data_IF_958266426991
#
_entry.id   IF_958266426991
#
_cell.length_a   1.000
_cell.length_b   1.000
_cell.length_c   1.000
_cell.angle_alpha   90.00
_cell.angle_beta   90.00
_cell.angle_gamma   90.00
#
_symmetry.space_group_name_H-M   'P 1'
#
loop_
_entity.id
_entity.type
_entity.pdbx_description
1 polymer ?
#
# COMPACT_ATOMS: atom_id res chain seq x y z
N UNK A 1 -9.95 -4.99 38.70
CA UNK A 1 -9.04 -3.87 38.16
C UNK A 1 -9.07 -3.98 36.52
N UNK A 2 -9.47 -2.96 36.19
CA UNK A 2 -9.74 -2.47 35.02
C UNK A 2 -8.79 -1.52 33.89
N UNK A 3 -8.04 -2.51 33.15
CA UNK A 3 -6.53 -2.18 32.29
C UNK A 3 -6.66 -0.80 32.00
N UNK A 4 -7.75 0.18 32.02
CA UNK A 4 -7.18 1.11 31.98
C UNK A 4 -6.39 2.44 32.81
N UNK A 5 -6.04 1.60 34.12
CA UNK A 5 -5.49 2.55 35.26
C UNK A 5 -3.98 2.24 35.34
N UNK A 6 -3.32 1.88 33.95
CA UNK A 6 -1.94 1.52 33.80
C UNK A 6 -1.20 2.32 33.07
N UNK A 7 -1.86 3.27 32.45
CA UNK A 7 -1.14 4.33 31.63
C UNK A 7 -1.79 5.62 31.58
N UNK A 8 -0.95 6.91 32.19
CA UNK A 8 -1.64 8.13 31.98
C UNK A 8 -1.25 8.68 30.74
N UNK A 9 -2.29 8.96 29.88
CA UNK A 9 -2.02 9.50 28.58
C UNK A 9 -1.28 10.45 28.52
N UNK A 10 -1.19 11.35 29.48
CA UNK A 10 -0.09 12.79 29.56
C UNK A 10 1.09 12.26 29.77
N UNK A 11 1.54 11.21 30.90
CA UNK A 11 3.21 10.82 31.04
C UNK A 11 3.53 9.98 29.73
N UNK A 12 2.80 9.42 28.72
CA UNK A 12 3.28 9.06 27.28
C UNK A 12 3.26 10.04 26.13
N UNK A 13 2.57 11.06 26.02
CA UNK A 13 2.44 12.10 25.65
C UNK A 13 3.33 12.98 25.92
N UNK A 14 3.99 13.38 27.39
CA UNK A 14 5.07 13.94 27.24
C UNK A 14 6.44 13.48 27.37
N UNK A 15 6.87 12.20 27.06
CA UNK A 15 7.69 11.47 26.50
C UNK A 15 8.03 11.68 25.59
N UNK A 16 6.89 11.82 24.30
CA UNK A 16 6.51 11.68 23.07
C UNK A 16 7.43 13.45 22.74
N UNK A 17 6.99 14.04 23.70
CA UNK A 17 7.37 15.32 23.16
C UNK A 17 8.37 16.31 23.62
N UNK A 18 9.11 15.23 24.50
CA UNK A 18 10.57 15.94 24.86
C UNK A 18 11.61 14.78 24.05
N UNK A 19 11.73 13.79 23.51
CA UNK A 19 12.41 13.45 22.63
C UNK A 19 12.92 14.28 21.11
N UNK A 20 14.28 14.72 21.50
CA UNK A 20 14.92 15.62 20.29
C UNK A 20 14.87 13.99 19.31
N UNK A 21 13.61 14.30 18.35
CA UNK A 21 13.84 13.76 17.10
C UNK A 21 14.82 14.25 16.06
N UNK A 22 15.54 15.66 16.13
CA UNK A 22 16.44 15.73 15.26
C UNK A 22 17.21 15.12 14.84
N UNK A 23 17.98 13.99 15.82
CA UNK A 23 18.92 13.03 15.56
C UNK A 23 18.57 12.34 14.76
N UNK A 24 17.58 11.71 14.20
CA UNK A 24 16.72 11.22 13.17
C UNK A 24 16.39 11.85 12.32
N UNK A 25 17.06 12.55 11.37
CA UNK A 25 16.99 13.03 10.20
C UNK A 25 16.89 12.13 9.35
N UNK A 26 15.62 11.66 9.47
CA UNK A 26 15.48 10.75 8.05
C UNK A 26 14.61 11.79 7.37
N UNK A 27 15.81 11.96 5.76
CA UNK A 27 15.86 12.85 5.02
C UNK A 27 14.44 11.96 4.40
N UNK A 28 12.93 12.78 5.22
CA UNK A 28 11.70 12.47 4.44
C UNK A 28 11.49 12.88 2.74
N UNK A 29 12.38 13.79 2.44
CA UNK A 29 11.97 13.98 0.81
C UNK A 29 12.96 13.68 0.01
N UNK A 30 14.53 12.64 0.76
CA UNK A 30 14.98 11.69 -0.03
C UNK A 30 14.78 10.55 -0.93
N UNK A 31 14.50 10.72 -2.53
CA UNK A 31 14.31 9.88 -2.87
C UNK A 31 15.26 8.88 -2.61
N UNK A 32 14.85 7.61 -2.50
CA UNK A 32 15.63 5.89 -2.38
C UNK A 32 16.00 6.14 -4.27
N UNK A 33 17.42 5.58 -4.26
CA UNK A 33 18.00 5.46 -5.34
C UNK A 33 16.46 4.39 -6.45
N UNK A 34 16.32 3.51 -5.45
CA UNK A 34 15.59 2.29 -6.38
C UNK A 34 14.08 2.97 -6.13
N UNK A 35 13.12 4.12 -6.58
CA UNK A 35 12.43 4.56 -5.91
C UNK A 35 11.94 5.56 -7.29
N UNK A 36 13.22 6.37 -7.56
CA UNK A 36 12.97 6.77 -9.12
C UNK A 36 13.69 5.50 -9.87
N UNK A 37 14.65 5.24 -9.84
CA UNK A 37 14.85 3.77 -10.79
C UNK A 37 13.73 3.23 -11.50
N UNK A 38 12.22 2.90 -10.21
CA UNK A 38 11.38 2.01 -10.32
C UNK A 38 10.13 3.30 -11.06
N UNK A 39 10.41 4.52 -11.05
CA UNK A 39 9.18 5.31 -11.48
C UNK A 39 9.96 5.40 -12.89
N UNK A 40 10.93 5.48 -13.02
CA UNK A 40 11.94 5.66 -15.08
C UNK A 40 11.49 4.52 -15.43
N UNK A 41 11.55 3.34 -15.17
CA UNK A 41 11.43 2.08 -15.96
C UNK A 41 9.79 2.14 -15.84
N UNK A 42 8.79 2.33 -14.89
CA UNK A 42 7.65 1.77 -15.10
C UNK A 42 6.22 3.14 -15.40
N UNK A 43 6.65 4.30 -15.63
CA UNK A 43 6.18 5.57 -15.58
C UNK A 43 4.96 5.22 -16.67
N UNK A 44 5.38 5.15 -17.70
CA UNK A 44 4.69 4.94 -19.16
C UNK A 44 3.80 3.56 -19.42
N UNK A 45 3.95 2.55 -18.41
CA UNK A 45 3.28 1.35 -18.16
C UNK A 45 2.30 1.27 -17.70
N UNK A 46 0.97 0.44 -18.47
CA UNK A 46 -0.60 0.79 -18.03
C UNK A 46 -0.88 -0.27 -16.95
N UNK A 47 -0.06 -1.40 -17.02
CA UNK A 47 -0.03 -2.77 -16.25
C UNK A 47 1.08 -2.79 -15.52
N UNK A 48 1.36 -2.55 -14.06
CA UNK A 48 2.37 -2.92 -13.47
C UNK A 48 2.45 -3.92 -12.41
N UNK A 49 3.44 -4.80 -11.96
CA UNK A 49 3.45 -5.44 -10.74
C UNK A 49 4.69 -4.84 -9.90
N UNK A 50 4.60 -4.28 -9.22
CA UNK A 50 5.53 -3.82 -8.04
C UNK A 50 5.80 -4.61 -6.98
N UNK A 51 6.96 -5.19 -7.07
CA UNK A 51 6.81 -6.07 -5.69
C UNK A 51 8.40 -5.34 -5.18
N UNK A 52 8.13 -5.08 -3.75
CA UNK A 52 9.19 -4.37 -2.96
C UNK A 52 8.88 -4.65 -1.42
N UNK A 53 9.96 -4.89 -0.31
CA UNK A 53 9.88 -5.47 1.05
C UNK A 53 8.97 -4.29 1.62
N UNK A 54 8.09 -4.93 2.66
CA UNK A 54 7.14 -3.80 3.48
C UNK A 54 8.65 -2.62 3.66
N UNK A 55 8.14 -1.56 4.37
CA UNK A 55 8.89 -0.40 4.81
C UNK A 55 9.44 -0.04 4.04
N UNK A 56 10.03 -0.54 2.54
CA UNK A 56 10.52 0.45 1.24
C UNK A 56 10.11 1.70 0.72
N UNK A 57 8.68 1.79 1.33
CA UNK A 57 7.99 3.41 0.32
C UNK A 57 7.58 3.26 -0.92
N UNK A 58 6.79 1.60 -0.67
CA UNK A 58 6.26 1.62 -1.74
C UNK A 58 5.27 2.46 -2.44
N UNK A 59 4.56 3.10 -1.55
CA UNK A 59 3.38 4.21 -1.63
C UNK A 59 3.90 5.28 -2.17
N UNK A 60 4.89 5.80 -2.16
CA UNK A 60 5.30 7.11 -3.09
C UNK A 60 5.42 6.40 -4.44
N UNK A 61 5.72 5.17 -4.34
CA UNK A 61 6.33 5.11 -6.08
C UNK A 61 4.72 4.94 -6.52
N UNK A 62 3.88 3.89 -5.90
CA UNK A 62 2.56 4.01 -6.88
C UNK A 62 1.90 5.01 -7.06
N UNK A 63 1.87 5.83 -5.94
CA UNK A 63 0.97 7.07 -5.86
C UNK A 63 1.51 7.83 -7.18
N UNK A 64 3.43 8.38 -6.85
CA UNK A 64 3.39 8.89 -8.62
C UNK A 64 3.29 8.32 -10.11
N UNK A 65 3.69 7.24 -9.66
CA UNK A 65 2.75 6.49 -11.21
C UNK A 65 1.46 6.53 -11.12
N UNK A 66 0.79 6.56 -10.43
CA UNK A 66 -1.05 6.77 -10.51
C UNK A 66 -1.26 8.14 -11.13
N UNK A 67 -0.31 9.27 -10.30
CA UNK A 67 -0.71 10.61 -10.69
C UNK A 67 -0.23 11.20 -12.09
N UNK A 68 0.65 10.19 -12.77
CA UNK A 68 0.98 10.16 -14.38
C UNK A 68 -0.38 9.53 -15.20
N UNK A 69 -1.01 8.56 -14.94
CA UNK A 69 -2.32 8.69 -15.38
C UNK A 69 -3.22 9.56 -15.83
N UNK A 70 -4.29 9.47 -17.32
CA UNK A 70 -5.43 10.62 -17.22
C UNK A 70 -6.29 10.10 -15.91
N UNK A 71 -6.37 8.85 -16.19
CA UNK A 71 -7.98 8.52 -15.61
C UNK A 71 -8.08 8.65 -14.46
N UNK A 72 -9.25 8.84 -14.24
CA UNK A 72 -10.11 9.53 -12.70
C UNK A 72 -11.11 9.07 -12.14
N UNK A 73 -11.41 8.84 -10.88
CA UNK A 73 -10.36 8.50 -9.65
C UNK A 73 -9.18 7.48 -10.01
N UNK A 74 -8.41 7.90 -9.20
CA UNK A 74 -7.33 6.70 -8.67
C UNK A 74 -8.49 5.80 -7.51
N UNK A 75 -8.13 4.64 -7.75
CA UNK A 75 -8.97 3.70 -7.09
C UNK A 75 -7.55 2.69 -6.04
N UNK A 76 -7.68 3.01 -5.00
CA UNK A 76 -6.65 2.29 -3.79
C UNK A 76 -7.70 1.09 -2.91
N UNK A 77 -7.14 -0.20 -3.44
CA UNK A 77 -8.04 -0.92 -2.76
C UNK A 77 -6.96 -1.94 -1.46
N UNK A 78 -7.56 -1.94 -0.15
CA UNK A 78 -6.66 -2.66 0.35
C UNK A 78 -7.79 -3.67 1.22
N UNK A 79 -6.79 -4.79 1.97
CA UNK A 79 -7.20 -6.23 1.80
C UNK A 79 -8.29 -5.93 3.08
N UNK A 80 -8.08 -4.94 3.96
CA UNK A 80 -8.88 -4.95 5.23
C UNK A 80 -9.05 -3.33 5.54
N UNK A 81 -10.13 -3.18 6.37
CA UNK A 81 -10.84 -1.63 6.50
C UNK A 81 -10.02 -1.00 7.16
N UNK A 82 -9.07 -1.47 8.17
CA UNK A 82 -7.88 -0.53 8.94
C UNK A 82 -6.79 0.16 7.71
N UNK A 83 -6.51 -0.31 6.98
CA UNK A 83 -5.96 -0.36 5.72
C UNK A 83 -6.37 0.80 4.80
N UNK A 84 -7.55 0.97 4.54
CA UNK A 84 -8.29 1.68 3.73
C UNK A 84 -8.64 2.78 4.57
N UNK A 85 -8.79 3.04 6.09
CA UNK A 85 -9.30 4.49 6.32
C UNK A 85 -7.68 5.26 6.63
N UNK A 86 -6.15 4.15 6.66
CA UNK A 86 -5.45 4.68 6.93
C UNK A 86 -4.77 5.13 5.58
N UNK A 87 -5.09 4.88 4.71
CA UNK A 87 -4.55 5.01 2.88
C UNK A 87 -5.41 6.57 2.72
N UNK A 88 -6.44 6.61 3.47
CA UNK A 88 -7.81 7.89 3.44
C UNK A 88 -6.80 8.93 4.28
N UNK A 89 -6.60 8.60 5.39
CA UNK A 89 -6.16 9.61 6.52
C UNK A 89 -5.22 10.49 5.92
N UNK A 90 -4.10 9.36 5.17
CA UNK A 90 -2.59 10.10 4.68
C UNK A 90 -3.01 10.36 3.42
N UNK A 91 -3.97 10.36 2.80
CA UNK A 91 -4.15 11.45 1.43
C UNK A 91 -4.75 12.91 1.54
N UNK A 92 -5.83 12.63 2.47
CA UNK A 92 -6.36 13.94 2.76
C UNK A 92 -5.26 14.93 3.60
N UNK A 93 -4.10 14.51 4.37
CA UNK A 93 -3.39 15.42 4.86
C UNK A 93 -2.45 15.77 4.02
N UNK A 94 -2.10 14.67 2.68
CA UNK A 94 -1.57 15.50 2.12
C UNK A 94 -1.90 16.70 0.68
N UNK A 95 -3.52 16.83 0.90
CA UNK A 95 -4.57 17.87 0.89
C UNK A 95 -5.19 17.50 -0.17
N UNK A 96 -5.07 15.73 -0.76
CA UNK A 96 -5.96 15.14 -1.71
C UNK A 96 -7.16 15.81 -1.56
N UNK A 97 -8.39 15.50 -2.18
CA UNK A 97 -9.95 15.15 -2.45
C UNK A 97 -10.10 13.95 -2.21
N UNK A 98 -10.66 12.85 -1.44
CA UNK A 98 -10.61 12.03 -1.17
C UNK A 98 -11.76 11.10 -0.83
N UNK A 99 -12.10 10.01 -1.21
CA UNK A 99 -13.48 9.38 -1.07
C UNK A 99 -12.82 8.06 -0.25
N UNK A 100 -13.68 7.78 0.75
CA UNK A 100 -13.79 6.44 1.22
C UNK A 100 -14.89 5.44 1.10
N UNK A 101 -15.01 4.22 0.90
CA UNK A 101 -15.92 3.26 1.21
C UNK A 101 -15.07 1.74 1.54
N UNK A 102 -15.96 1.61 2.71
CA UNK A 102 -15.90 0.53 3.59
C UNK A 102 -16.73 -0.47 3.66
N UNK A 103 -16.93 -1.37 4.05
CA UNK A 103 -17.68 -2.50 5.00
C UNK A 103 -18.80 -1.53 5.87
N UNK A 104 -18.59 -0.55 6.90
CA UNK A 104 -19.09 0.24 7.61
C UNK A 104 -18.72 1.56 7.64
N UNK A 105 -18.35 2.29 6.34
CA UNK A 105 -18.30 3.64 5.94
C UNK A 105 -18.34 4.13 4.75
N UNK A 106 -19.31 4.84 4.15
CA UNK A 106 -19.59 5.58 3.04
C UNK A 106 -19.11 7.10 2.95
N UNK A 107 -18.06 7.27 2.61
CA UNK A 107 -17.84 9.06 2.72
C UNK A 107 -17.68 9.19 1.28
N UNK A 108 -18.46 9.63 0.45
CA UNK A 108 -17.88 9.61 -1.10
C UNK A 108 -18.59 11.13 -1.55
N UNK A 109 -17.90 12.17 -1.51
CA UNK A 109 -17.87 13.70 -1.76
C UNK A 109 -18.38 13.83 -3.61
N UNK A 110 -19.16 14.90 -3.60
CA UNK A 110 -19.15 14.74 -5.46
C UNK A 110 -18.26 14.80 -6.26
N UNK A 111 -17.11 15.73 -5.84
CA UNK A 111 -15.64 15.08 -6.71
C UNK A 111 -14.88 14.44 -5.77
N UNK A 112 -14.10 13.89 -6.17
CA UNK A 112 -13.08 13.29 -5.29
C UNK A 112 -11.43 12.65 -6.56
N UNK A 113 -10.38 12.89 -6.41
CA UNK A 113 -9.37 12.83 -6.94
C UNK A 113 -8.96 11.09 -6.54
N UNK A 114 -9.35 10.65 -5.38
CA UNK A 114 -8.84 9.27 -4.74
C UNK A 114 -9.83 8.71 -4.23
N UNK A 115 -10.05 7.20 -4.44
CA UNK A 115 -10.82 6.35 -3.77
C UNK A 115 -10.43 5.57 -2.96
N UNK A 116 -10.38 5.48 -1.95
CA UNK A 116 -10.11 4.01 -0.99
C UNK A 116 -11.10 3.32 -0.19
N UNK A 117 -10.77 2.08 -1.18
CA UNK A 117 -11.70 0.62 -0.67
C UNK A 117 -11.41 -0.26 0.08
N UNK A 118 -12.05 -1.03 0.58
CA UNK A 118 -11.76 -2.40 0.36
C UNK A 118 -11.37 -3.52 -0.52
N UNK A 119 -10.45 -4.82 -0.81
CA UNK A 119 -11.13 -5.44 -2.01
C UNK A 119 -12.32 -5.84 -2.69
N UNK A 120 -12.89 -6.31 -1.50
CA UNK A 120 -14.49 -6.77 -1.49
C UNK A 120 -15.19 -5.64 -2.17
N UNK A 121 -15.42 -3.97 -1.74
CA UNK A 121 -16.02 -3.04 -2.53
C UNK A 121 -15.83 -3.06 -3.28
N UNK A 122 -14.50 -2.96 -3.86
CA UNK A 122 -13.99 -2.46 -5.36
C UNK A 122 -14.26 -3.77 -6.52
N UNK A 123 -14.23 -5.43 -6.05
CA UNK A 123 -14.79 -6.38 -6.55
C UNK A 123 -15.95 -5.98 -7.13
N UNK A 124 -16.84 -5.99 -6.02
CA UNK A 124 -18.43 -5.87 -6.17
C UNK A 124 -19.10 -4.71 -7.16
N UNK A 125 -18.13 -3.60 -6.86
CA UNK A 125 -18.84 -2.28 -7.03
C UNK A 125 -18.32 -1.19 -8.01
N UNK A 126 -17.33 -1.78 -8.31
CA UNK A 126 -16.03 -0.83 -9.04
C UNK A 126 -15.33 -1.06 -10.40
N UNK A 127 -15.31 -2.35 -10.35
CA UNK A 127 -14.50 -3.15 -11.23
C UNK A 127 -14.83 -3.10 -12.77
N UNK A 128 -15.93 -2.61 -13.15
CA UNK A 128 -16.17 -2.49 -14.76
C UNK A 128 -16.31 -1.00 -14.68
N UNK A 129 -15.95 -0.08 -14.14
CA UNK A 129 -15.07 0.91 -14.24
C UNK A 129 -14.16 1.37 -15.33
N UNK A 130 -14.12 1.52 -16.55
CA UNK A 130 -12.93 1.98 -17.35
C UNK A 130 -12.01 3.36 -17.02
N UNK A 131 -12.60 4.56 -16.98
CA UNK A 131 -12.80 5.74 -16.86
C UNK A 131 -11.80 5.59 -15.44
N UNK A 132 -10.54 4.61 -15.02
CA UNK A 132 -10.14 4.88 -13.71
C UNK A 132 -8.54 4.18 -13.85
N UNK A 133 -7.68 4.82 -12.85
CA UNK A 133 -6.48 4.21 -12.69
C UNK A 133 -6.62 3.47 -11.35
N UNK A 134 -5.97 1.99 -11.24
CA UNK A 134 -6.58 1.27 -10.22
C UNK A 134 -5.07 0.78 -9.68
N UNK A 135 -4.83 0.37 -8.31
CA UNK A 135 -3.60 0.22 -7.21
C UNK A 135 -4.42 -0.71 -6.50
N UNK A 136 -4.06 -2.13 -6.61
CA UNK A 136 -4.65 -3.13 -5.63
C UNK A 136 -3.37 -3.30 -4.72
N UNK A 137 -3.48 -3.07 -3.51
CA UNK A 137 -2.30 -2.67 -2.80
C UNK A 137 -2.10 -3.83 -1.79
N UNK A 138 -1.53 -4.44 -1.14
CA UNK A 138 -0.64 -5.22 -0.60
C UNK A 138 -1.58 -6.94 -1.36
N UNK A 139 -1.25 -7.15 -2.45
CA UNK A 139 -1.68 -8.09 -3.73
C UNK A 139 -1.22 -9.72 -3.15
N UNK A 140 -0.30 -9.61 -2.01
CA UNK A 140 -0.11 -10.71 -1.53
C UNK A 140 -0.91 -11.58 -1.08
N UNK A 141 -2.10 -11.51 -0.20
CA UNK A 141 -3.55 -11.67 -0.19
C UNK A 141 -3.65 -13.06 -1.02
N UNK A 142 -3.85 -12.95 -2.40
CA UNK A 142 -3.99 -13.64 -3.26
C UNK A 142 -3.89 -14.95 -3.19
N UNK A 143 -2.95 -15.31 -1.96
CA UNK A 143 -1.99 -16.59 -2.00
C UNK A 143 -3.14 -17.52 -1.00
N UNK A 144 -3.97 -16.10 0.06
CA UNK A 144 -4.86 -16.84 1.02
C UNK A 144 -5.44 -17.84 0.88
N UNK A 145 -5.96 -18.87 1.43
CA UNK A 145 -7.20 -19.50 1.56
C UNK A 145 -8.00 -18.83 2.21
N UNK A 146 -8.79 -17.75 1.61
CA UNK A 146 -10.11 -16.79 2.08
C UNK A 146 -10.78 -16.36 1.53
N UNK A 147 -11.95 -16.25 1.41
CA UNK A 147 -12.75 -15.21 0.52
C UNK A 147 -12.27 -13.89 0.59
N UNK A 148 -11.16 -13.28 0.88
CA UNK A 148 -10.01 -12.25 0.61
C UNK A 148 -9.86 -12.10 -0.75
N UNK A 149 -8.72 -13.64 -0.80
CA UNK A 149 -8.37 -14.44 -1.91
C UNK A 149 -9.09 -14.25 -3.49
N UNK A 150 -10.16 -14.81 -3.15
CA UNK A 150 -11.08 -14.69 -4.38
C UNK A 150 -11.52 -13.42 -4.52
N UNK A 151 -11.53 -12.47 -3.77
CA UNK A 151 -11.73 -10.45 -3.59
C UNK A 151 -10.45 -10.77 -4.76
N UNK A 152 -9.43 -11.06 -4.55
CA UNK A 152 -8.63 -9.99 -5.13
C UNK A 152 -8.76 -10.84 -6.84
N UNK A 153 -8.51 -12.12 -6.98
CA UNK A 153 -9.14 -12.83 -7.89
C UNK A 153 -9.78 -12.40 -8.83
N UNK A 154 -11.34 -12.30 -8.42
CA UNK A 154 -12.49 -11.78 -9.09
C UNK A 154 -12.46 -10.26 -9.56
N UNK A 155 -11.11 -9.47 -8.88
CA UNK A 155 -11.10 -8.06 -9.36
C UNK A 155 -10.39 -8.14 -10.17
N UNK A 156 -9.49 -8.89 -9.75
CA UNK A 156 -8.45 -8.64 -11.09
C UNK A 156 -8.88 -9.15 -12.46
N UNK A 157 -9.91 -10.52 -12.64
CA UNK A 157 -10.27 -11.13 -13.80
C UNK A 157 -11.59 -10.31 -14.20
N UNK A 158 -12.23 -9.74 -13.72
CA UNK A 158 -13.31 -8.70 -13.92
C UNK A 158 -13.10 -7.12 -14.22
N UNK A 159 -11.61 -6.73 -13.82
CA UNK A 159 -11.47 -4.91 -14.18
C UNK A 159 -11.40 -4.52 -15.28
N UNK A 160 -11.63 -3.81 -15.69
CA UNK A 160 -11.71 -3.05 -17.03
C UNK A 160 -11.28 -1.87 -16.76
N UNK A 161 -10.53 -1.41 -15.81
CA UNK A 161 -9.24 -0.31 -15.24
C UNK A 161 -8.27 -0.31 -16.21
N UNK A 162 -8.32 1.04 -17.08
CA UNK A 162 -7.10 1.09 -18.28
C UNK A 162 -5.87 1.12 -17.57
N UNK A 163 -5.64 1.49 -16.36
CA UNK A 163 -4.54 1.79 -16.01
C UNK A 163 -4.65 0.19 -14.55
N UNK A 164 -3.43 -0.49 -14.25
CA UNK A 164 -3.96 -1.02 -12.89
C UNK A 164 -2.58 -1.34 -12.50
N UNK A 165 -1.96 -1.25 -11.21
CA UNK A 165 -0.91 -1.81 -11.11
C UNK A 165 -1.24 -2.41 -9.22
N UNK A 166 -0.32 -3.89 -9.46
CA UNK A 166 -0.42 -4.36 -8.09
C UNK A 166 0.92 -4.42 -7.70
N UNK A 167 0.51 -4.11 -6.48
CA UNK A 167 1.44 -3.67 -5.18
C UNK A 167 1.35 -4.66 -3.92
N UNK A 168 2.70 -5.26 -4.18
CA UNK A 168 3.15 -6.33 -2.74
C UNK A 168 4.65 -6.18 -2.11
N UNK A 169 4.21 -7.03 -1.00
CA UNK A 169 5.66 -7.31 -0.65
C UNK A 169 6.37 -8.34 -1.80
N UNK A 170 7.79 -8.82 -1.48
CA UNK A 170 8.26 -9.41 -2.67
C UNK A 170 7.77 -11.21 -2.45
N UNK A 171 7.53 -11.32 -3.87
CA UNK A 171 7.52 -12.95 -4.01
C UNK A 171 8.68 -13.43 -4.66
N UNK A 172 8.62 -15.17 -4.01
CA UNK A 172 9.70 -16.16 -4.45
C UNK A 172 10.43 -16.37 -5.63
N UNK A 173 9.32 -16.06 -6.51
CA UNK A 173 9.31 -16.58 -8.05
C UNK A 173 8.32 -15.69 -8.98
N UNK A 174 9.07 -14.55 -8.78
CA UNK A 174 8.04 -13.32 -9.67
C UNK A 174 7.60 -13.71 -11.29
N UNK A 175 8.62 -14.01 -11.67
CA UNK A 175 8.48 -14.80 -13.42
C UNK A 175 7.27 -15.53 -13.51
N UNK A 176 7.10 -16.54 -12.41
CA UNK A 176 5.79 -17.53 -12.56
C UNK A 176 4.33 -16.53 -12.01
N UNK A 177 4.87 -15.82 -11.17
CA UNK A 177 3.30 -15.03 -10.55
C UNK A 177 3.11 -14.32 -11.52
N UNK A 178 3.95 -13.47 -12.51
CA UNK A 178 3.72 -12.89 -13.73
C UNK A 178 2.61 -13.69 -14.74
N UNK A 179 3.00 -14.47 -14.83
CA UNK A 179 2.57 -15.76 -15.71
C UNK A 179 0.99 -15.79 -15.58
N UNK A 180 1.17 -16.45 -13.82
CA UNK A 180 -0.32 -16.46 -13.40
C UNK A 180 -1.46 -15.20 -13.50
N UNK A 181 -0.75 -14.21 -13.06
CA UNK A 181 -1.66 -13.20 -12.71
C UNK A 181 -1.98 -12.40 -14.38
N UNK A 182 -1.37 -12.31 -15.35
CA UNK A 182 -1.73 -12.20 -16.64
C UNK A 182 -2.81 -13.15 -17.35
N UNK A 183 -3.05 -14.59 -16.79
CA UNK A 183 -3.31 -15.83 -17.38
C UNK A 183 -4.74 -15.21 -16.59
N UNK A 184 -5.07 -14.71 -15.40
CA UNK A 184 -5.89 -14.63 -14.90
C UNK A 184 -6.59 -12.91 -15.52
N UNK A 185 -5.87 -11.35 -15.85
CA UNK A 185 -6.53 -10.76 -16.08
C UNK A 185 -6.43 -10.58 -17.36
N UNK A 186 -6.13 -11.27 -18.58
CA UNK A 186 -6.33 -11.52 -19.40
C UNK A 186 -5.15 -9.98 -20.54
N UNK A 187 -4.57 -9.99 -19.97
CA UNK A 187 -3.30 -9.11 -20.38
C UNK A 187 -1.84 -8.80 -19.73
N UNK A 188 -1.24 -8.14 -20.22
CA UNK A 188 0.43 -8.19 -20.14
C UNK A 188 0.29 -7.47 -18.89
N UNK A 189 1.60 -7.71 -17.90
CA UNK A 189 2.36 -6.83 -16.93
C UNK A 189 3.63 -6.55 -17.01
N UNK A 190 4.11 -5.14 -16.98
CA UNK A 190 5.49 -5.13 -16.99
C UNK A 190 6.23 -5.51 -15.46
N UNK A 191 7.12 -6.24 -15.06
CA UNK A 191 7.09 -6.40 -13.54
C UNK A 191 8.42 -4.97 -12.88
N UNK A 192 8.56 -4.79 -11.53
CA UNK A 192 9.10 -3.99 -11.00
C UNK A 192 9.30 -4.98 -9.85
N UNK A 193 11.17 -5.21 -9.54
CA UNK A 193 11.50 -5.86 -8.46
C UNK A 193 12.64 -5.06 -7.48
N UNK A 194 11.91 -4.84 -6.41
CA UNK A 194 13.43 -4.09 -5.66
C UNK A 194 12.95 -5.33 -4.52
N UNK A 195 14.34 -5.16 -4.25
CA UNK A 195 15.14 -6.39 -2.56
C UNK A 195 15.55 -5.09 -1.26
N UNK A 196 15.96 -3.92 -1.84
CA UNK A 196 16.63 -3.57 -0.68
C UNK A 196 15.10 -3.05 0.32
N UNK A 197 15.91 -2.75 1.03
CA UNK A 197 14.99 -2.12 2.68
C UNK A 197 15.85 -0.85 3.14
N UNK A 198 14.81 -0.22 3.48
CA UNK A 198 15.22 0.86 4.24
C UNK A 198 16.14 0.72 5.82
N UNK A 199 15.08 -0.37 6.27
CA UNK A 199 15.65 -0.05 7.42
C UNK A 199 16.75 -1.88 7.55
N UNK A 200 18.09 -1.78 8.27
CA UNK A 200 18.15 -3.01 8.24
C UNK A 200 17.14 -4.13 9.24
N UNK A 201 17.30 -4.83 8.83
CA UNK A 201 16.83 -6.80 10.22
C UNK A 201 17.75 -6.95 10.29
N UNK A 202 17.71 -6.55 11.73
CA UNK A 202 19.02 -7.77 12.30
C UNK A 202 17.84 -9.04 13.08
N UNK A 203 18.38 -10.13 12.63
CA UNK A 203 17.81 -11.17 13.01
C UNK A 203 18.74 -11.56 14.06
N UNK A 204 18.48 -11.25 15.05
CA UNK A 204 19.15 -11.72 16.94
C UNK A 204 18.40 -12.82 17.50
N UNK A 205 19.08 -14.14 17.78
CA UNK A 205 18.83 -15.10 18.60
C UNK A 205 18.49 -14.31 20.36
N UNK A 206 18.47 -15.05 21.35
CA UNK A 206 18.10 -13.87 22.74
C UNK A 206 19.42 -12.75 22.63
N UNK A 207 18.94 -11.55 22.27
CA UNK A 207 18.88 -10.23 22.38
C UNK A 207 18.76 -9.77 23.26
N UNK A 208 19.23 -9.49 24.45
CA UNK A 208 18.72 -8.47 25.59
C UNK A 208 18.15 -6.89 25.31
N UNK A 209 16.47 -6.93 24.85
CA UNK A 209 15.93 -5.93 24.16
C UNK A 209 16.70 -4.34 24.61
N UNK A 210 17.55 -3.98 25.71
CA UNK A 210 18.07 -3.30 26.42
C UNK A 210 19.22 -2.23 25.58
N UNK A 211 19.53 -2.88 24.63
CA UNK A 211 20.88 -2.84 23.78
C UNK A 211 20.66 -2.20 22.25
N UNK A 212 18.91 -2.56 21.71
CA UNK A 212 18.75 -2.13 20.41
C UNK A 212 18.02 -0.49 20.48
N UNK A 213 18.66 0.05 19.97
CA UNK A 213 17.79 1.62 20.12
C UNK A 213 16.95 1.57 18.69
N UNK A 214 16.04 1.59 18.68
CA UNK A 214 14.90 1.19 17.68
C UNK A 214 14.56 -0.26 17.09
N UNK A 215 14.53 -0.82 17.69
CA UNK A 215 13.62 -2.29 17.39
C UNK A 215 12.29 -2.39 17.63
N UNK A 216 11.78 -2.83 15.89
CA UNK A 216 10.65 -3.10 15.88
C UNK A 216 10.55 -4.18 16.17
N UNK A 217 9.49 -4.67 17.71
CA UNK A 217 9.63 -6.62 18.02
C UNK A 217 8.28 -6.74 17.38
N UNK A 218 7.96 -7.46 16.40
CA UNK A 218 7.15 -8.31 15.35
C UNK A 218 6.56 -9.31 16.52
#
# INVERSE_FOLDING_TARGET
>A
MKYRDLFDEEDLMSDFNNKDYSKYDIKADSDFKWQKKCIDEINDKNNVILSSPTGSGKTKVFLEWAENKKERPIIITSPIKALSNQRYRELVERGYKVALETGDIKNIPEHYDYLCVTQEIYTNKYVDREDVTVILDEFHYIFENSDRARAYVDGLYKSKAKSLLLCSATFGNIKEFKKYIEKIAGREFSVFENHERITDMHFGGDIELHNIENALVI
#
